data_IF_309747117347
#
_entry.id   IF_309747117347
#
_cell.length_a   1.000
_cell.length_b   1.000
_cell.length_c   1.000
_cell.angle_alpha   90.00
_cell.angle_beta   90.00
_cell.angle_gamma   90.00
#
_symmetry.space_group_name_H-M   'P 1'
#
loop_
_entity.id
_entity.type
_entity.pdbx_description
1 polymer ?
#
# COMPACT_ATOMS: atom_id res chain seq x y z
N UNK A 1 21.41 -2.78 -9.26
CA UNK A 1 20.54 -3.68 -10.02
C UNK A 1 19.71 -5.16 -9.07
N UNK A 2 20.85 -5.81 -8.66
CA UNK A 2 20.06 -6.94 -8.24
C UNK A 2 18.96 -6.53 -6.94
N UNK A 3 19.44 -5.47 -5.98
CA UNK A 3 18.29 -5.13 -4.74
C UNK A 3 17.32 -4.52 -5.53
N UNK A 4 16.56 -3.79 -7.15
CA UNK A 4 15.81 -3.21 -7.74
C UNK A 4 14.82 -4.76 -8.18
N UNK A 5 15.72 -6.03 -8.51
CA UNK A 5 15.13 -7.08 -8.94
C UNK A 5 14.09 -7.67 -8.15
N UNK A 6 14.93 -7.62 -6.81
CA UNK A 6 14.40 -8.30 -5.62
C UNK A 6 12.78 -7.46 -4.88
N UNK A 7 13.36 -6.72 -5.23
CA UNK A 7 12.06 -5.54 -4.64
C UNK A 7 11.13 -5.68 -5.51
N UNK A 8 11.21 -5.72 -6.40
CA UNK A 8 10.05 -5.81 -7.89
C UNK A 8 9.15 -7.67 -7.41
N UNK A 9 10.07 -8.68 -7.26
CA UNK A 9 9.32 -10.07 -7.04
C UNK A 9 8.87 -9.94 -5.79
N UNK A 10 9.55 -9.35 -4.93
CA UNK A 10 8.89 -9.01 -3.23
C UNK A 10 7.69 -8.05 -3.19
N UNK A 11 7.38 -7.49 -3.59
CA UNK A 11 6.25 -6.51 -4.14
C UNK A 11 5.04 -7.14 -4.46
N UNK A 12 5.28 -7.43 -5.85
CA UNK A 12 4.04 -8.70 -6.53
C UNK A 12 3.67 -9.45 -5.93
N UNK A 13 4.21 -10.33 -5.12
CA UNK A 13 3.89 -11.56 -4.15
C UNK A 13 3.48 -11.33 -3.00
N UNK A 14 3.53 -10.02 -2.45
CA UNK A 14 3.39 -9.63 -0.89
C UNK A 14 2.40 -8.68 -0.81
N UNK A 15 2.57 -7.79 -2.10
CA UNK A 15 1.53 -6.84 -2.42
C UNK A 15 0.15 -7.26 -2.01
N UNK A 16 -0.30 -8.05 -2.87
CA UNK A 16 -1.92 -8.38 -2.69
C UNK A 16 -2.29 -8.73 -1.06
N UNK A 17 -1.23 -9.26 -0.74
CA UNK A 17 -1.39 -10.03 0.67
C UNK A 17 -1.65 -8.64 1.57
N UNK A 18 -0.65 -7.77 1.91
CA UNK A 18 -0.53 -6.86 2.63
C UNK A 18 -1.64 -5.93 2.04
N UNK A 19 -2.45 -5.41 1.09
CA UNK A 19 -3.33 -5.08 0.25
C UNK A 19 -4.38 -5.12 1.34
N UNK A 20 -4.92 -6.57 1.50
CA UNK A 20 -5.99 -7.37 2.03
C UNK A 20 -5.91 -6.91 3.48
N UNK A 21 -4.87 -7.30 3.86
CA UNK A 21 -4.64 -6.81 5.57
C UNK A 21 -4.50 -5.41 5.90
N UNK A 22 -4.11 -4.55 5.01
CA UNK A 22 -4.10 -2.80 5.43
C UNK A 22 -5.76 -2.57 5.19
N UNK A 23 -6.52 -3.18 4.09
CA UNK A 23 -7.76 -2.92 3.98
C UNK A 23 -8.76 -3.66 5.09
N UNK A 24 -8.61 -4.90 5.59
CA UNK A 24 -8.91 -5.38 6.85
C UNK A 24 -8.57 -4.47 8.38
N UNK A 25 -7.57 -3.97 8.34
CA UNK A 25 -7.00 -2.92 9.40
C UNK A 25 -8.24 -1.52 9.47
N UNK A 26 -8.98 -1.25 8.53
CA UNK A 26 -10.03 -0.15 8.27
C UNK A 26 -8.99 1.29 9.11
N UNK A 27 -7.80 1.27 8.23
CA UNK A 27 -7.46 2.61 8.43
C UNK A 27 -7.91 3.65 7.23
N UNK A 28 -9.31 3.53 7.29
CA UNK A 28 -9.73 4.33 6.07
C UNK A 28 -9.26 6.40 6.80
N UNK A 29 -9.25 6.95 6.03
CA UNK A 29 -9.35 8.32 6.12
C UNK A 29 -10.33 8.45 6.45
N UNK A 30 -11.34 9.85 7.26
CA UNK A 30 -12.44 10.38 7.52
C UNK A 30 -12.51 11.24 5.74
N UNK A 31 -13.66 11.17 5.41
CA UNK A 31 -14.03 11.29 3.64
C UNK A 31 -14.52 12.37 4.56
N UNK A 32 -13.93 13.57 3.62
CA UNK A 32 -14.97 15.16 4.13
C UNK A 32 -16.13 14.84 2.92
N UNK A 33 -17.23 15.24 3.56
CA UNK A 33 -18.26 15.98 2.70
C UNK A 33 -18.41 17.15 1.73
N UNK A 34 -17.54 17.90 2.20
CA UNK A 34 -17.43 18.97 1.40
C UNK A 34 -16.51 18.56 0.64
N UNK A 35 -16.57 19.03 -0.48
CA UNK A 35 -15.71 18.94 -1.84
C UNK A 35 -16.05 18.14 -3.11
N UNK A 36 -15.00 18.01 -4.17
CA UNK A 36 -15.58 17.37 -5.30
C UNK A 36 -15.51 15.92 -4.81
N UNK A 37 -16.73 15.19 -5.32
CA UNK A 37 -16.75 13.87 -5.30
C UNK A 37 -15.62 12.36 -4.78
N UNK A 38 -15.04 12.37 -3.64
CA UNK A 38 -13.58 11.40 -3.58
C UNK A 38 -14.60 10.02 -3.01
N UNK A 39 -16.26 9.57 -2.79
CA UNK A 39 -16.57 8.42 -2.47
C UNK A 39 -16.34 7.57 -3.49
N UNK A 40 -16.00 7.48 -4.41
CA UNK A 40 -15.65 6.23 -5.45
C UNK A 40 -13.91 6.08 -4.94
N UNK A 41 -13.19 6.40 -4.29
CA UNK A 41 -12.46 6.45 -3.45
C UNK A 41 -12.47 5.86 -1.50
N UNK A 42 -13.77 6.11 -1.62
CA UNK A 42 -14.33 5.52 -0.11
C UNK A 42 -13.60 4.00 -0.01
N UNK A 43 -12.58 4.00 1.11
CA UNK A 43 -12.18 2.52 1.33
C UNK A 43 -11.02 2.35 0.44
N UNK A 44 -10.53 3.05 0.21
CA UNK A 44 -9.14 2.50 -0.31
C UNK A 44 -8.41 3.30 0.62
N UNK A 45 -7.34 2.37 1.73
CA UNK A 45 -6.54 2.86 2.26
C UNK A 45 -5.21 3.74 1.95
N UNK A 46 -4.06 3.91 2.53
CA UNK A 46 -3.17 4.36 1.98
C UNK A 46 -2.21 3.51 1.57
N UNK A 47 -2.33 2.80 0.98
CA UNK A 47 -1.84 1.27 0.41
C UNK A 47 -0.56 1.14 -0.38
N UNK A 48 -0.58 2.38 -0.99
CA UNK A 48 0.68 2.34 -1.98
C UNK A 48 2.23 2.50 -1.12
N UNK A 49 2.05 3.65 0.02
CA UNK A 49 2.69 4.69 0.52
C UNK A 49 3.44 3.74 1.58
N UNK A 50 2.79 2.73 2.35
CA UNK A 50 2.85 1.82 3.20
C UNK A 50 3.44 0.67 2.45
N UNK A 51 2.97 -0.07 1.30
CA UNK A 51 3.77 -1.18 0.44
C UNK A 51 5.33 -0.60 0.14
N UNK A 52 5.29 0.57 -0.71
CA UNK A 52 6.40 1.02 -1.10
C UNK A 52 7.66 1.25 0.02
N UNK A 53 6.84 1.38 1.53
CA UNK A 53 8.26 2.00 2.63
C UNK A 53 8.25 0.11 3.42
N UNK A 54 7.57 -0.31 2.86
CA UNK A 54 7.95 -2.11 3.50
C UNK A 54 8.48 -2.44 2.26
N UNK A 55 8.41 -2.68 1.33
CA UNK A 55 9.53 -3.23 0.38
C UNK A 55 10.61 -2.59 0.53
N UNK A 56 10.49 -1.40 0.35
CA UNK A 56 11.81 -0.32 0.21
C UNK A 56 12.97 -1.55 1.48
N UNK A 57 12.51 -1.03 2.36
CA UNK A 57 13.07 -1.36 4.18
C UNK A 57 13.61 -2.65 4.28
N UNK A 58 12.99 -3.89 3.74
CA UNK A 58 13.13 -5.33 3.42
C UNK A 58 13.92 -5.59 2.17
N UNK A 59 13.81 -4.85 1.26
CA UNK A 59 15.22 -5.00 0.20
C UNK A 59 16.55 -4.46 0.02
N UNK A 60 16.46 -3.12 1.35
CA UNK A 60 17.80 -2.56 1.70
C UNK A 60 18.60 -3.03 2.63
N UNK A 61 18.08 -3.96 3.58
CA UNK A 61 18.22 -4.75 4.62
C UNK A 61 18.63 -6.12 3.98
N UNK A 62 18.21 -6.71 2.86
CA UNK A 62 19.08 -7.75 1.96
C UNK A 62 19.60 -7.53 0.76
#
# INVERSE_FOLDING_TARGET
AAATLTAMFITFLVGPWLIRRLAALRVGQPIREIGPDHQAKAGTPTMGGLLILLALVVSVLL
#
